data_IF_191260148170
#
_entry.id   IF_191260148170
#
_cell.length_a   1.000
_cell.length_b   1.000
_cell.length_c   1.000
_cell.angle_alpha   90.00
_cell.angle_beta   90.00
_cell.angle_gamma   90.00
#
_symmetry.space_group_name_H-M   'P 1'
#
loop_
_entity.id
_entity.type
_entity.pdbx_description
1 polymer ?
#
# COMPACT_ATOMS: atom_id res chain seq x y z
N UNK A 1 -22.70 7.86 12.06
CA UNK A 1 -21.90 9.41 10.87
C UNK A 1 -21.40 9.22 10.13
N UNK A 2 -21.47 9.85 8.98
CA UNK A 2 -20.47 9.95 7.76
C UNK A 2 -19.08 10.76 8.12
N UNK A 3 -18.08 10.13 7.60
CA UNK A 3 -16.65 10.61 7.98
C UNK A 3 -16.13 11.44 6.79
N UNK A 4 -15.56 12.69 6.44
CA UNK A 4 -15.35 13.35 4.91
C UNK A 4 -13.73 13.59 5.05
N UNK A 5 -13.05 12.55 4.51
CA UNK A 5 -11.38 12.88 4.76
C UNK A 5 -10.84 13.65 3.73
N UNK A 6 -10.48 14.42 3.60
CA UNK A 6 -9.18 15.01 2.39
C UNK A 6 -8.05 14.84 2.51
N UNK A 7 -7.27 14.09 1.81
CA UNK A 7 -5.70 13.59 1.33
C UNK A 7 -5.17 14.52 2.19
N UNK A 8 -5.12 15.91 1.65
CA UNK A 8 -4.02 16.90 2.15
C UNK A 8 -4.43 17.23 3.58
N UNK A 9 -5.05 16.81 4.18
CA UNK A 9 -5.41 17.36 5.85
C UNK A 9 -4.92 15.70 6.03
N UNK A 10 -4.53 14.91 5.65
CA UNK A 10 -4.06 13.61 6.66
C UNK A 10 -2.45 13.36 6.29
N UNK A 11 -2.05 13.17 7.59
CA UNK A 11 -0.47 12.37 7.58
C UNK A 11 -0.07 11.54 6.22
N UNK A 12 1.30 12.59 6.28
CA UNK A 12 1.67 11.42 5.15
C UNK A 12 3.01 10.66 5.38
N UNK A 13 3.45 9.55 5.38
CA UNK A 13 4.05 8.65 5.19
C UNK A 13 4.98 8.53 4.55
N UNK A 14 6.75 8.71 4.34
CA UNK A 14 6.87 7.90 3.28
C UNK A 14 8.38 6.67 3.69
N UNK A 15 8.67 6.05 2.54
CA UNK A 15 9.09 4.91 2.76
C UNK A 15 10.65 5.05 2.86
N UNK A 16 11.62 4.37 3.43
CA UNK A 16 13.00 4.36 3.63
C UNK A 16 13.65 4.81 2.46
N UNK A 17 13.13 4.74 1.51
CA UNK A 17 14.05 5.28 0.02
C UNK A 17 13.49 6.33 -0.59
N UNK A 18 12.52 7.21 0.11
CA UNK A 18 11.71 7.82 -0.40
C UNK A 18 10.95 8.06 -1.66
N UNK A 19 10.68 7.21 -2.28
CA UNK A 19 9.79 6.39 -3.57
C UNK A 19 8.65 6.29 -3.44
N UNK A 20 8.05 6.08 -2.27
CA UNK A 20 6.66 5.77 -2.10
C UNK A 20 6.17 6.50 -0.80
N UNK A 21 4.89 7.19 -1.28
CA UNK A 21 4.26 8.02 -0.48
C UNK A 21 2.71 6.98 0.00
N UNK A 22 2.26 7.06 1.36
CA UNK A 22 0.83 6.84 1.77
C UNK A 22 0.33 7.77 2.72
N UNK A 23 -0.72 7.90 2.57
CA UNK A 23 -1.82 8.31 3.16
C UNK A 23 -3.26 7.70 3.45
N UNK A 24 -3.13 7.13 5.07
CA UNK A 24 -4.16 6.61 5.04
C UNK A 24 -5.28 7.62 5.71
N UNK A 25 -6.35 7.26 4.97
CA UNK A 25 -7.68 7.52 5.25
C UNK A 25 -8.54 6.80 6.51
N UNK A 26 -8.75 5.22 6.77
CA UNK A 26 -8.96 4.48 7.56
C UNK A 26 -7.78 4.40 8.04
N UNK A 27 -7.58 3.45 9.27
CA UNK A 27 -6.59 2.76 10.01
C UNK A 27 -7.25 2.99 11.50
N UNK A 28 -6.59 1.55 12.42
CA UNK A 28 -6.16 1.40 13.39
C UNK A 28 -6.13 2.90 14.66
N UNK A 29 -4.73 3.71 13.78
CA UNK A 29 -4.57 4.60 14.94
C UNK A 29 -5.38 5.58 14.47
N UNK A 30 -5.78 6.17 12.89
CA UNK A 30 -6.84 7.13 12.45
C UNK A 30 -8.24 7.19 12.98
N UNK A 31 -8.54 6.32 13.12
CA UNK A 31 -10.05 5.95 13.18
C UNK A 31 -10.88 4.75 13.97
N UNK A 32 -9.39 4.34 14.44
CA UNK A 32 -10.10 3.05 15.83
C UNK A 32 -10.94 2.21 14.82
N UNK A 33 -10.16 1.84 13.68
CA UNK A 33 -10.97 0.41 13.44
C UNK A 33 -10.03 -0.62 12.74
N UNK A 34 -10.41 -1.75 13.64
CA UNK A 34 -9.94 -3.18 13.19
C UNK A 34 -10.62 -3.75 11.76
N UNK A 35 -11.61 -4.16 11.42
CA UNK A 35 -11.82 -4.12 10.28
C UNK A 35 -11.14 -3.95 8.86
N UNK A 36 -10.81 -2.92 8.89
CA UNK A 36 -9.93 -2.59 7.33
C UNK A 36 -8.78 -1.17 7.32
N UNK A 37 -8.07 -0.70 6.86
CA UNK A 37 -7.57 -0.25 6.05
C UNK A 37 -7.86 0.31 5.08
N UNK A 38 -8.00 1.26 4.88
CA UNK A 38 -8.13 2.12 3.39
C UNK A 38 -6.90 3.47 3.17
N UNK A 39 -6.78 3.49 2.31
CA UNK A 39 -5.67 4.76 2.16
C UNK A 39 -5.02 4.69 0.43
N UNK A 40 -4.70 5.93 0.14
CA UNK A 40 -4.09 5.93 -1.53
C UNK A 40 -2.46 5.61 -1.27
N UNK A 41 -1.62 5.62 -2.37
CA UNK A 41 -0.24 5.36 -2.24
C UNK A 41 0.29 6.49 -3.55
N UNK A 42 0.95 6.60 -3.45
CA UNK A 42 1.87 7.48 -4.62
C UNK A 42 3.06 6.76 -4.90
N UNK A 43 3.73 6.42 -5.99
CA UNK A 43 4.76 6.31 -5.92
C UNK A 43 5.70 6.35 -7.04
N UNK A 44 6.87 7.04 -7.14
CA UNK A 44 7.58 7.70 -7.80
C UNK A 44 7.81 6.35 -9.07
N UNK A 45 8.87 7.29 -10.40
CA UNK A 45 8.53 5.84 -11.51
C UNK A 45 10.27 5.11 -10.94
N UNK A 46 9.81 3.63 -11.16
CA UNK A 46 10.84 2.77 -10.74
C UNK A 46 10.76 2.24 -9.28
N UNK A 47 9.84 2.59 -8.37
CA UNK A 47 9.58 2.42 -7.34
C UNK A 47 9.02 1.35 -7.06
N UNK A 48 9.18 0.07 -5.87
CA UNK A 48 8.54 -0.82 -5.87
C UNK A 48 8.22 -1.18 -4.85
N UNK A 49 6.93 -1.95 -3.93
CA UNK A 49 7.15 -2.60 -2.96
C UNK A 49 8.46 -3.62 -2.65
N UNK A 50 8.53 -4.19 -1.75
CA UNK A 50 9.06 -5.34 -1.49
C UNK A 50 8.51 -6.87 -2.10
N UNK A 51 8.31 -7.91 -2.52
CA UNK A 51 8.56 -8.76 -2.95
C UNK A 51 7.78 -9.56 -1.68
N UNK A 52 6.72 -9.80 -0.85
CA UNK A 52 5.54 -10.15 0.34
C UNK A 52 4.79 -10.79 -0.08
N UNK A 53 3.92 -11.27 1.45
CA UNK A 53 3.08 -11.47 1.58
C UNK A 53 2.20 -11.21 2.78
N UNK A 54 0.73 -10.95 2.72
CA UNK A 54 0.56 -10.45 3.89
C UNK A 54 -0.89 -12.45 4.60
N UNK A 55 -0.48 -12.78 5.69
CA UNK A 55 -1.19 -13.79 6.28
C UNK A 55 -2.62 -12.97 7.01
N UNK A 56 -3.94 -13.77 7.07
CA UNK A 56 -4.89 -13.55 7.06
C UNK A 56 -5.45 -12.04 6.91
N UNK A 57 -5.07 -11.38 5.39
CA UNK A 57 -6.03 -10.20 4.86
C UNK A 57 -5.54 -10.32 3.48
N UNK A 58 -6.77 -9.70 3.06
CA UNK A 58 -6.58 -9.33 1.58
C UNK A 58 -6.64 -8.21 1.09
N UNK A 59 -6.40 -7.89 -0.23
CA UNK A 59 -6.09 -6.71 -0.55
C UNK A 59 -7.00 -6.08 -1.80
N UNK A 60 -7.44 -4.60 -1.80
CA UNK A 60 -7.75 -4.12 -3.38
C UNK A 60 -6.44 -2.86 -3.55
N UNK A 61 -6.11 -2.99 -5.28
CA UNK A 61 -5.42 -2.12 -5.27
C UNK A 61 -6.37 -1.70 -6.95
N UNK A 62 -6.89 -0.08 -6.11
CA UNK A 62 -7.65 0.28 -7.76
C UNK A 62 -6.41 1.47 -8.52
N UNK A 63 -6.12 1.44 -10.04
CA UNK A 63 -4.88 1.82 -10.23
C UNK A 63 -6.03 3.34 -10.55
N UNK A 64 -5.64 4.66 -10.30
CA UNK A 64 -6.41 6.14 -10.50
C UNK A 64 -5.49 6.63 -11.71
N UNK A 65 -4.00 6.36 -11.84
CA UNK A 65 -3.05 7.19 -12.39
C UNK A 65 -1.73 6.72 -12.85
N UNK A 66 -1.78 6.78 -13.88
CA UNK A 66 0.19 5.91 -14.36
C UNK A 66 0.03 4.60 -14.36
N UNK A 67 1.26 4.03 -14.66
CA UNK A 67 1.04 2.57 -14.78
C UNK A 67 2.25 1.77 -14.09
N UNK A 68 2.16 0.37 -13.81
CA UNK A 68 3.00 -0.80 -13.09
C UNK A 68 2.45 -1.71 -13.41
N UNK A 69 3.55 -2.87 -12.86
CA UNK A 69 3.24 -4.47 -13.02
C UNK A 69 3.22 -4.51 -11.63
N UNK A 70 2.11 -5.55 -12.03
CA UNK A 70 2.16 -6.80 -10.54
C UNK A 70 2.83 -7.94 -11.14
N UNK A 71 3.37 -8.29 -10.06
CA UNK A 71 3.81 -9.88 -9.62
C UNK A 71 3.23 -9.95 -8.76
N UNK A 72 3.10 -11.76 -9.30
CA UNK A 72 2.03 -12.59 -8.36
C UNK A 72 2.56 -14.21 -8.44
N UNK A 73 1.69 -15.33 -8.11
CA UNK A 73 1.85 -16.34 -8.47
C UNK A 73 1.33 -16.67 -9.87
N UNK A 74 0.71 -15.85 -11.03
CA UNK A 74 0.14 -15.64 -11.79
C UNK A 74 1.34 -15.25 -13.29
N UNK A 75 2.58 -14.50 -12.25
CA UNK A 75 3.29 -13.55 -13.15
C UNK A 75 3.32 -12.79 -12.89
N UNK A 76 4.16 -11.82 -14.00
CA UNK A 76 3.95 -10.33 -13.85
C UNK A 76 2.90 -9.78 -14.93
N UNK A 77 2.24 -9.22 -14.85
CA UNK A 77 1.42 -8.47 -15.34
C UNK A 77 1.12 -6.93 -15.44
N UNK A 78 1.09 -6.02 -16.72
CA UNK A 78 0.85 -5.15 -16.94
C UNK A 78 -0.67 -4.32 -16.41
N UNK A 79 -0.61 -2.99 -15.56
CA UNK A 79 -2.23 -2.11 -14.76
C UNK A 79 -1.69 -0.75 -15.39
N UNK A 80 -2.66 -0.44 -15.63
CA UNK A 80 -2.67 0.93 -15.50
C UNK A 80 -4.70 1.47 -14.85
N UNK A 81 -5.01 2.87 -15.39
CA UNK A 81 -6.22 3.53 -14.88
C UNK A 81 -7.33 2.52 -14.99
N UNK A 82 -8.04 2.32 -14.52
CA UNK A 82 -9.20 1.83 -14.04
C UNK A 82 -9.12 0.32 -13.81
N UNK A 83 -8.17 0.03 -13.89
CA UNK A 83 -7.64 -1.73 -13.19
C UNK A 83 -7.82 -1.90 -11.78
N UNK A 84 -7.81 -3.21 -11.22
CA UNK A 84 -8.68 -3.21 -10.15
C UNK A 84 -7.44 -4.46 -10.32
N UNK A 85 -7.13 -4.43 -9.49
CA UNK A 85 -6.01 -5.49 -8.52
C UNK A 85 -6.33 -6.38 -7.43
N UNK A 86 -6.80 -7.26 -7.49
CA UNK A 86 -7.40 -8.20 -6.25
C UNK A 86 -6.39 -9.23 -5.11
N UNK A 87 -5.73 -9.49 -4.22
CA UNK A 87 -4.98 -10.28 -4.02
C UNK A 87 -5.36 -10.73 -2.45
N UNK A 88 -5.86 -12.52 -3.17
CA UNK A 88 -6.28 -13.26 -1.49
C UNK A 88 -4.71 -13.12 -0.55
N UNK A 89 -5.17 -13.16 0.39
CA UNK A 89 -4.47 -13.80 1.79
C UNK A 89 -3.57 -14.54 1.32
N UNK A 90 -2.59 -14.43 2.11
CA UNK A 90 -1.11 -15.30 1.34
C UNK A 90 -0.70 -15.67 0.13
N UNK A 91 -0.96 -14.65 -0.69
CA UNK A 91 -0.48 -14.63 -2.17
C UNK A 91 0.78 -13.75 -2.16
N UNK A 92 1.85 -13.86 -2.38
CA UNK A 92 2.94 -13.53 -3.09
C UNK A 92 2.89 -12.25 -3.95
N UNK A 93 2.91 -10.68 -3.89
CA UNK A 93 3.15 -9.61 -4.80
C UNK A 93 4.04 -8.97 -4.50
N UNK A 94 4.18 -8.38 -5.46
CA UNK A 94 5.17 -7.13 -5.63
C UNK A 94 4.73 -5.84 -6.86
N UNK A 95 3.99 -4.86 -6.75
CA UNK A 95 3.38 -4.13 -7.51
C UNK A 95 5.20 -2.75 -7.83
N UNK A 96 5.09 -2.55 -8.74
CA UNK A 96 6.51 -1.55 -9.63
C UNK A 96 5.84 -0.26 -10.29
N UNK A 97 6.06 0.32 -9.99
CA UNK A 97 5.75 1.68 -10.95
C UNK A 97 6.41 2.12 -12.11
N UNK A 98 6.26 1.52 -13.24
CA UNK A 98 6.92 1.83 -14.82
C UNK A 98 6.82 3.55 -15.12
N UNK A 99 5.30 4.42 -14.69
CA UNK A 99 5.78 5.15 -14.70
C UNK A 99 5.15 6.00 -13.38
N UNK A 100 5.25 7.50 -12.73
CA UNK A 100 4.66 7.99 -12.04
C UNK A 100 3.46 6.92 -11.43
N UNK A 101 2.56 6.61 -10.52
CA UNK A 101 1.69 5.45 -10.22
C UNK A 101 0.62 6.78 -8.83
N UNK A 102 -0.36 6.58 -8.68
CA UNK A 102 -1.36 6.55 -7.79
C UNK A 102 -2.08 5.72 -8.35
N UNK A 103 -2.86 5.31 -6.85
CA UNK A 103 -3.89 4.12 -6.69
C UNK A 103 -3.78 4.35 -5.39
N UNK A 104 -5.54 3.83 -5.11
CA UNK A 104 -6.09 3.69 -4.02
C UNK A 104 -6.25 2.17 -3.68
N UNK A 105 -5.79 2.13 -1.84
CA UNK A 105 -5.84 0.84 -1.71
C UNK A 105 -6.90 0.22 -0.34
N UNK A 106 -6.95 -0.78 -0.43
CA UNK A 106 -8.11 -1.60 0.65
C UNK A 106 -7.32 -2.68 0.93
N UNK A 107 -7.65 -2.47 2.64
CA UNK A 107 -7.24 -4.20 3.51
C UNK A 107 -8.35 -4.31 3.92
N UNK A 108 -8.74 -6.01 4.55
CA UNK A 108 -9.47 -6.72 5.54
C UNK A 108 -8.87 -7.96 5.72
N UNK A 109 -8.57 -7.57 7.00
CA UNK A 109 -8.66 -7.13 8.27
C UNK A 109 -7.26 -6.12 7.92
N UNK A 110 -7.78 -5.15 9.23
CA UNK A 110 -6.21 -4.14 9.42
C UNK A 110 -5.57 -4.72 9.55
N UNK A 111 -5.72 -5.80 10.83
CA UNK A 111 -4.74 -6.26 12.28
C UNK A 111 -3.88 -7.82 11.33
N UNK A 112 -3.02 -7.53 10.42
CA UNK A 112 -2.40 -8.64 9.80
C UNK A 112 -0.62 -8.76 9.77
N UNK A 113 -0.27 -9.81 9.17
CA UNK A 113 1.36 -10.12 9.41
C UNK A 113 1.70 -10.26 7.91
N UNK A 114 2.86 -9.32 7.95
CA UNK A 114 3.13 -9.23 6.41
C UNK A 114 4.94 -9.97 6.69
N UNK A 115 4.76 -10.92 5.60
CA UNK A 115 6.50 -11.84 5.27
C UNK A 115 6.80 -11.01 4.23
N UNK A 116 8.29 -10.65 4.23
CA UNK A 116 9.17 -10.20 3.29
C UNK A 116 9.74 -10.96 2.63
N UNK A 117 9.70 -11.47 1.50
CA UNK A 117 10.40 -12.87 0.40
C UNK A 117 11.16 -12.34 -0.02
N UNK A 118 11.33 -11.41 -0.78
CA UNK A 118 12.43 -10.26 -1.46
C UNK A 118 12.23 -8.73 -1.06
N UNK A 119 13.71 -8.66 0.24
CA UNK A 119 13.35 -7.70 0.56
C UNK A 119 13.87 -7.48 1.99
N UNK A 120 13.94 -6.26 2.83
CA UNK A 120 14.29 -6.37 4.34
C UNK A 120 13.44 -5.89 5.39
N UNK A 121 13.23 -6.04 6.43
CA UNK A 121 12.63 -5.43 7.31
C UNK A 121 12.23 -3.40 7.36
N UNK A 122 13.27 -3.42 6.87
CA UNK A 122 13.45 -1.71 6.61
C UNK A 122 12.01 -1.70 5.10
N UNK A 123 12.21 -2.53 4.55
CA UNK A 123 11.08 -1.73 3.76
C UNK A 123 9.65 -1.67 4.26
N UNK A 124 9.46 -2.07 5.42
CA UNK A 124 7.88 -2.09 6.14
C UNK A 124 8.26 -0.25 6.73
N UNK A 125 9.02 0.01 6.71
CA UNK A 125 9.17 1.28 8.09
C UNK A 125 8.41 2.36 7.08
N UNK A 126 7.73 3.38 7.37
CA UNK A 126 7.12 4.77 7.19
C UNK A 126 7.24 5.56 7.99
N UNK A 127 8.56 6.59 7.41
CA UNK A 127 8.39 8.14 8.43
C UNK A 127 7.34 8.77 8.15
N UNK A 128 6.53 9.75 9.43
CA UNK A 128 5.91 10.79 9.16
C UNK A 128 7.08 11.76 8.74
N UNK A 129 6.27 12.93 8.12
CA UNK A 129 6.74 13.90 7.79
C UNK A 129 7.25 14.63 9.32
N UNK A 130 6.50 14.52 9.92
CA UNK A 130 6.99 14.99 11.51
C UNK A 130 7.32 14.18 12.39
N UNK A 131 8.34 13.72 11.89
CA UNK A 131 9.46 12.79 12.74
C UNK A 131 9.31 11.65 13.01
N UNK A 132 7.65 11.11 12.98
CA UNK A 132 7.24 9.71 13.73
C UNK A 132 7.24 8.50 12.77
N UNK A 133 7.58 8.00 13.82
CA UNK A 133 7.66 6.55 12.76
C UNK A 133 6.81 5.53 12.64
N UNK A 134 6.10 4.62 11.53
CA UNK A 134 5.52 3.97 11.38
C UNK A 134 5.51 2.66 10.63
N UNK A 135 5.30 1.44 11.54
CA UNK A 135 5.73 0.34 11.01
C UNK A 135 4.76 -0.42 10.83
N UNK A 136 5.16 -1.04 9.48
CA UNK A 136 3.69 -1.94 8.87
C UNK A 136 4.14 -3.70 9.32
N UNK A 137 3.08 -4.23 10.52
CA UNK A 137 3.58 -5.09 10.59
C UNK A 137 2.69 -6.46 9.78
#
# INVERSE_FOLDING_TARGET
MAYVFKEGDLPSLIDAKQARERIFFVNQELAQIDDMLAGVMHYKKGAASPLHLHKNCEHFYFIIDGKATVESDAGIRPVGPGDMIFIPAEEKHRLRATEPLFYFEWQAPNRFKTTILEGTDADLRWDRKDGKVWIQT
#
